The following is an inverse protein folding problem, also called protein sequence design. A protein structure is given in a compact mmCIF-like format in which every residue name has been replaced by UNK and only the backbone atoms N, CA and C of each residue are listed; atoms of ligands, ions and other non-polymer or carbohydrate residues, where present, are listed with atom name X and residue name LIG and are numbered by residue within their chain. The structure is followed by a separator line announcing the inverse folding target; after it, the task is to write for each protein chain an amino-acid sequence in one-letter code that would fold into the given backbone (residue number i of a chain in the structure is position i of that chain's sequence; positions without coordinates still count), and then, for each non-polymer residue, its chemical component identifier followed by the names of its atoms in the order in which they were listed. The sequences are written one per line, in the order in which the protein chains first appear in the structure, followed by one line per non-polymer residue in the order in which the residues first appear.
data_IF_353762331860
#
_entry.id   IF_353762331860
#
_cell.length_a   1.000
_cell.length_b   1.000
_cell.length_c   1.000
_cell.angle_alpha   90.00
_cell.angle_beta   90.00
_cell.angle_gamma   90.00
#
_symmetry.space_group_name_H-M   'P 1'
#
loop_
_entity.id
_entity.type
_entity.pdbx_description
1 polymer ?
#
# COMPACT_ATOMS: atom_id res chain seq x y z
N UNK A 1 0.03 -11.18 26.25
CA UNK A 1 1.51 -11.40 25.10
C UNK A 1 2.39 -10.27 24.66
N UNK A 2 3.13 -10.35 24.54
CA UNK A 2 4.01 -9.48 24.10
C UNK A 2 3.74 -9.03 22.28
N UNK A 3 3.29 -8.03 21.85
CA UNK A 3 3.39 -7.95 20.54
C UNK A 3 4.23 -8.27 19.36
N UNK A 4 4.03 -9.12 18.64
CA UNK A 4 5.87 -9.06 17.41
C UNK A 4 4.92 -8.73 16.35
N UNK A 5 6.31 -7.67 15.74
CA UNK A 5 5.53 -7.42 14.11
C UNK A 5 5.30 -8.80 12.88
N UNK A 6 4.57 -8.78 12.58
CA UNK A 6 4.19 -9.49 11.17
C UNK A 6 5.16 -9.55 10.28
N UNK A 7 5.70 -11.27 10.52
CA UNK A 7 6.75 -11.80 9.03
C UNK A 7 6.08 -11.59 8.04
N UNK A 8 6.97 -10.81 6.92
CA UNK A 8 6.92 -11.50 5.29
C UNK A 8 7.11 -12.41 5.17
N UNK A 9 5.89 -13.35 4.46
CA UNK A 9 6.37 -14.80 4.18
C UNK A 9 6.24 -14.63 2.56
N UNK A 10 7.28 -14.95 1.40
CA UNK A 10 7.34 -15.02 0.19
C UNK A 10 6.06 -16.09 -0.06
N UNK A 11 5.96 -16.55 -1.41
CA UNK A 11 4.56 -16.78 -1.97
C UNK A 11 5.70 -18.36 -2.16
N UNK A 12 5.12 -19.32 -2.03
CA UNK A 12 5.64 -20.87 -2.64
C UNK A 12 5.23 -20.97 -4.23
N UNK A 13 5.65 -20.60 -4.90
CA UNK A 13 5.26 -20.88 -6.04
C UNK A 13 5.42 -22.35 -6.83
N UNK A 14 5.90 -23.51 -6.24
CA UNK A 14 6.11 -24.61 -6.46
C UNK A 14 4.75 -25.16 -5.60
N UNK A 15 4.24 -24.61 -4.81
CA UNK A 15 3.20 -25.20 -3.96
C UNK A 15 2.31 -24.66 -4.64
N UNK A 16 2.13 -23.45 -5.44
CA UNK A 16 1.20 -23.12 -5.68
C UNK A 16 0.62 -23.59 -7.54
N UNK A 17 1.71 -24.53 -7.71
CA UNK A 17 1.52 -24.80 -9.04
C UNK A 17 1.80 -23.63 -10.26
N UNK A 18 2.69 -22.94 -9.76
CA UNK A 18 3.17 -21.78 -10.93
C UNK A 18 4.60 -22.13 -11.36
N UNK A 19 5.40 -22.75 -11.28
CA UNK A 19 6.44 -23.12 -12.01
C UNK A 19 6.76 -23.34 -13.31
N UNK A 20 5.75 -23.53 -14.01
CA UNK A 20 5.38 -23.14 -15.36
C UNK A 20 4.93 -22.24 -15.68
N UNK A 21 4.53 -21.11 -14.90
CA UNK A 21 4.15 -19.84 -15.57
C UNK A 21 4.89 -19.10 -16.62
N UNK A 22 3.59 -18.53 -17.75
CA UNK A 22 4.02 -17.46 -18.80
C UNK A 22 5.26 -17.07 -18.78
N UNK A 23 5.99 -16.04 -18.82
CA UNK A 23 6.38 -14.80 -19.22
C UNK A 23 5.87 -13.81 -19.11
N UNK A 24 5.49 -12.93 -18.32
CA UNK A 24 5.21 -11.58 -18.51
C UNK A 24 4.82 -11.04 -20.38
N UNK A 25 3.76 -10.77 -20.90
CA UNK A 25 3.69 -9.76 -21.64
C UNK A 25 4.25 -8.38 -21.36
N UNK A 26 5.07 -8.18 -22.61
CA UNK A 26 6.07 -6.90 -22.17
C UNK A 26 5.20 -6.21 -23.98
N UNK A 27 4.52 -5.09 -23.55
CA UNK A 27 4.60 -4.05 -24.73
C UNK A 27 5.30 -2.36 -24.86
N UNK A 28 5.67 -1.87 -25.56
CA UNK A 28 6.84 -0.91 -25.37
C UNK A 28 5.68 0.11 -25.30
N UNK A 29 5.58 1.53 -24.07
CA UNK A 29 5.07 2.68 -24.71
C UNK A 29 5.45 3.32 -25.92
N UNK A 30 4.40 3.21 -26.56
CA UNK A 30 4.61 4.66 -27.70
C UNK A 30 5.00 6.08 -27.65
N UNK A 31 4.58 6.87 -26.57
CA UNK A 31 5.17 7.78 -25.73
C UNK A 31 4.97 8.17 -24.54
N UNK A 32 6.21 9.54 -24.23
CA UNK A 32 6.03 9.59 -23.15
C UNK A 32 4.86 10.03 -22.11
N UNK A 33 4.67 9.11 -20.98
CA UNK A 33 3.42 9.26 -20.04
C UNK A 33 2.21 8.43 -20.83
N UNK A 34 2.01 8.34 -21.69
CA UNK A 34 1.41 7.02 -22.47
C UNK A 34 1.39 5.68 -22.61
N UNK A 35 0.23 4.90 -21.66
CA UNK A 35 0.81 3.42 -21.57
C UNK A 35 0.16 2.68 -22.71
N UNK A 36 0.12 1.27 -22.96
CA UNK A 36 -0.54 0.80 -23.69
C UNK A 36 -1.41 -0.07 -23.50
N UNK A 37 -2.22 -0.41 -24.29
CA UNK A 37 -3.67 -0.99 -23.81
C UNK A 37 -3.45 -1.95 -22.92
N UNK A 38 -4.57 -2.45 -22.16
CA UNK A 38 -4.31 -3.47 -21.22
C UNK A 38 -3.22 -3.73 -20.27
N UNK A 39 -2.54 -2.48 -20.35
CA UNK A 39 -1.46 -2.61 -19.43
C UNK A 39 -1.93 -2.99 -17.68
N UNK A 40 -1.43 -3.56 -17.24
CA UNK A 40 -1.69 -3.82 -15.78
C UNK A 40 -1.32 -2.94 -15.03
N UNK A 41 -2.50 -2.51 -13.64
CA UNK A 41 -2.37 -1.39 -12.65
C UNK A 41 -2.08 -1.94 -11.51
N UNK A 42 -1.39 -1.43 -11.16
CA UNK A 42 -0.33 -1.96 -9.69
C UNK A 42 -1.52 -1.77 -8.20
N UNK A 43 -1.26 -2.36 -7.80
CA UNK A 43 -2.00 -2.61 -6.38
C UNK A 43 -0.77 -1.89 -5.51
N UNK A 44 -1.40 -2.46 -4.02
CA UNK A 44 -0.60 -2.03 -3.04
C UNK A 44 0.16 -3.31 -1.85
N UNK A 45 -0.73 -4.84 -2.35
CA UNK A 45 0.15 -5.92 -2.30
C UNK A 45 1.15 -5.72 -2.84
N UNK A 46 2.27 -7.12 -2.33
CA UNK A 46 3.34 -8.16 -3.09
C UNK A 46 3.52 -7.70 -4.63
N UNK A 47 3.56 -7.49 -5.02
CA UNK A 47 3.51 -8.13 -6.82
C UNK A 47 4.14 -9.12 -7.31
N UNK A 48 4.16 -10.39 -7.99
CA UNK A 48 5.15 -11.01 -8.35
C UNK A 48 5.09 -10.82 -9.97
N UNK A 49 5.92 -10.51 -10.50
CA UNK A 49 6.16 -10.83 -12.32
C UNK A 49 6.90 -11.93 -12.91
N UNK A 50 6.90 -12.74 -13.76
CA UNK A 50 7.52 -13.98 -13.66
C UNK A 50 7.98 -13.22 -15.26
N UNK A 51 9.50 -13.72 -15.24
CA UNK A 51 10.49 -12.89 -16.13
C UNK A 51 11.65 -13.23 -16.27
N UNK A 52 12.16 -13.61 -17.86
CA UNK A 52 12.86 -14.52 -17.94
C UNK A 52 13.37 -15.93 -17.25
N UNK A 53 12.01 -16.31 -17.06
CA UNK A 53 12.01 -18.41 -16.63
C UNK A 53 11.93 -18.00 -14.75
N UNK A 54 12.06 -16.72 -14.07
CA UNK A 54 11.60 -16.55 -12.92
C UNK A 54 10.20 -15.48 -12.39
N UNK A 55 10.46 -15.68 -11.08
CA UNK A 55 9.62 -14.26 -10.33
C UNK A 55 10.15 -13.64 -10.13
N UNK A 56 9.94 -12.47 -10.41
CA UNK A 56 10.33 -11.50 -9.74
C UNK A 56 9.82 -10.58 -9.07
N UNK A 57 10.06 -10.10 -7.64
CA UNK A 57 9.02 -9.28 -6.99
C UNK A 57 9.27 -8.09 -7.16
N UNK A 58 8.45 -6.88 -7.61
CA UNK A 58 8.21 -5.44 -7.55
C UNK A 58 9.20 -4.44 -6.46
N UNK A 59 9.90 -4.19 -7.07
CA UNK A 59 10.27 -2.79 -6.30
C UNK A 59 9.44 -1.80 -6.33
N UNK A 60 9.55 -1.15 -4.75
CA UNK A 60 8.32 -0.06 -4.65
C UNK A 60 7.44 0.08 -4.97
N UNK A 61 6.57 -0.85 -4.54
CA UNK A 61 4.99 -1.16 -4.76
C UNK A 61 4.17 0.09 -4.09
N UNK A 62 3.47 0.41 -5.46
CA UNK A 62 2.57 1.79 -5.46
C UNK A 62 1.08 1.02 -5.80
N UNK A 63 -0.12 1.41 -5.21
CA UNK A 63 -1.36 1.49 -6.32
C UNK A 63 -1.79 2.42 -7.48
N UNK A 64 -2.55 2.21 -8.61
CA UNK A 64 -2.65 2.62 -9.37
C UNK A 64 -1.13 3.37 -10.65
N UNK A 65 -0.40 2.20 -10.50
CA UNK A 65 1.41 2.96 -11.02
C UNK A 65 1.28 1.58 -12.51
N UNK A 66 1.97 1.55 -12.94
CA UNK A 66 3.07 0.91 -13.89
C UNK A 66 3.98 0.31 -13.57
N UNK A 67 4.13 -1.17 -14.02
CA UNK A 67 5.12 -1.98 -13.69
C UNK A 67 5.76 -1.81 -15.39
N UNK A 68 7.27 -1.33 -14.61
CA UNK A 68 7.84 -2.03 -16.45
C UNK A 68 8.88 -2.58 -16.20
N UNK A 69 9.48 -3.47 -17.16
CA UNK A 69 11.03 -4.15 -16.65
C UNK A 69 12.06 -3.82 -17.34
N UNK A 70 13.26 -3.53 -16.49
CA UNK A 70 13.85 -2.96 -16.60
C UNK A 70 15.26 -3.79 -16.26
N UNK A 71 16.34 -4.03 -17.19
CA UNK A 71 17.10 -4.85 -16.20
C UNK A 71 17.08 -6.22 -15.60
N UNK A 72 16.41 -7.14 -16.05
CA UNK A 72 15.74 -8.12 -15.47
C UNK A 72 14.92 -7.85 -13.95
N UNK A 73 14.43 -6.69 -13.39
CA UNK A 73 13.74 -6.42 -12.65
C UNK A 73 12.26 -5.71 -13.02
N UNK A 74 11.44 -5.61 -12.03
CA UNK A 74 10.11 -4.70 -12.32
C UNK A 74 10.25 -3.94 -11.34
N UNK A 75 10.44 -2.75 -11.90
CA UNK A 75 9.81 -1.03 -11.52
C UNK A 75 8.20 -0.51 -11.57
N UNK A 76 8.19 -0.21 -10.83
CA UNK A 76 7.03 0.45 -10.58
C UNK A 76 6.98 2.18 -10.40
N UNK A 77 6.55 2.43 -12.03
CA UNK A 77 6.55 3.61 -12.05
C UNK A 77 5.00 4.42 -12.33
N UNK A 78 5.17 5.53 -12.00
CA UNK A 78 4.05 6.56 -12.10
C UNK A 78 3.47 7.12 -13.71
N UNK A 79 2.51 6.81 -14.23
CA UNK A 79 1.70 7.18 -15.67
C UNK A 79 3.05 8.24 -16.32
N UNK A 80 2.69 9.27 -15.61
CA UNK A 80 3.72 10.29 -15.97
C UNK A 80 5.32 10.40 -16.24
N UNK A 81 5.90 9.26 -15.90
CA UNK A 81 7.08 9.23 -15.95
C UNK A 81 7.64 8.18 -16.47
N UNK A 82 6.43 7.22 -17.27
CA UNK A 82 6.49 6.35 -18.47
C UNK A 82 7.24 6.96 -19.37
N UNK A 83 8.53 6.26 -20.19
CA UNK A 83 9.05 6.72 -21.25
C UNK A 83 8.90 6.11 -22.31
N UNK A 84 9.06 6.71 -23.87
CA UNK A 84 8.66 5.94 -24.72
C UNK A 84 9.54 4.87 -25.24
N UNK A 85 9.05 3.95 -25.15
CA UNK A 85 10.21 2.81 -25.54
C UNK A 85 10.25 1.77 -23.87
N UNK A 86 9.70 2.67 -23.27
CA UNK A 86 9.40 1.36 -21.68
C UNK A 86 9.36 0.32 -21.93
N UNK A 87 9.54 -0.94 -21.57
CA UNK A 87 8.38 -2.28 -21.97
C UNK A 87 7.69 -2.36 -20.43
N UNK A 88 6.59 -1.92 -20.85
CA UNK A 88 5.36 -2.26 -19.67
C UNK A 88 4.65 -3.24 -19.66
N UNK A 89 4.00 -3.76 -18.55
CA UNK A 89 3.80 -5.21 -18.37
C UNK A 89 2.30 -5.02 -18.98
N UNK A 90 1.97 -5.86 -19.85
CA UNK A 90 0.48 -6.11 -19.68
C UNK A 90 -0.51 -7.19 -19.81
N UNK A 91 -1.22 -7.41 -18.99
CA UNK A 91 -2.29 -8.27 -18.59
C UNK A 91 -3.05 -8.41 -17.32
N UNK A 92 -4.03 -8.74 -17.53
CA UNK A 92 -5.19 -8.37 -16.40
C UNK A 92 -5.54 -9.35 -15.19
N UNK A 93 -5.28 -10.76 -15.14
CA UNK A 93 -5.35 -12.07 -14.43
C UNK A 93 -4.23 -11.69 -13.57
N UNK A 94 -4.62 -11.81 -12.05
CA UNK A 94 -3.42 -11.71 -11.16
C UNK A 94 -3.29 -12.77 -10.19
N UNK A 95 -3.65 -13.89 -10.85
CA UNK A 95 -3.38 -15.56 -9.89
C UNK A 95 -2.32 -16.69 -10.93
N UNK A 96 -1.29 -15.66 -11.13
CA UNK A 96 0.17 -16.09 -12.17
C UNK A 96 -0.45 -16.81 -13.55
N UNK A 97 -1.63 -16.64 -14.43
CA UNK A 97 -1.66 -17.50 -15.60
C UNK A 97 -1.64 -16.50 -16.70
N UNK A 98 -1.25 -15.11 -16.29
CA UNK A 98 -0.57 -14.20 -17.25
C UNK A 98 0.86 -13.68 -16.84
N UNK A 99 1.53 -14.79 -16.18
CA UNK A 99 2.65 -14.27 -15.32
C UNK A 99 2.73 -12.94 -13.99
N UNK A 100 1.75 -13.01 -13.91
CA UNK A 100 1.43 -11.85 -13.04
C UNK A 100 0.92 -12.63 -11.79
N UNK A 101 1.35 -12.26 -10.38
CA UNK A 101 0.94 -13.24 -9.57
C UNK A 101 0.80 -12.04 -8.35
N UNK A 102 -0.51 -11.65 -7.54
CA UNK A 102 -0.72 -10.92 -6.45
C UNK A 102 -0.83 -11.59 -5.23
N UNK A 103 0.27 -11.68 -4.18
CA UNK A 103 0.19 -11.93 -2.77
C UNK A 103 -0.34 -11.72 -1.33
N UNK A 104 -1.39 -11.66 -1.68
CA UNK A 104 -2.62 -10.91 -0.54
C UNK A 104 -2.55 -10.91 0.71
N UNK A 105 -2.16 -12.69 0.60
CA UNK A 105 -1.52 -13.02 2.53
C UNK A 105 -0.30 -12.99 2.87
N UNK A 106 0.24 -11.87 2.51
CA UNK A 106 1.78 -12.17 2.64
C UNK A 106 2.26 -11.76 4.56
N UNK A 107 1.58 -12.05 4.92
CA UNK A 107 2.22 -11.41 6.32
C UNK A 107 1.46 -12.78 7.23
N UNK A 108 2.14 -13.25 7.87
CA UNK A 108 1.68 -14.07 9.07
C UNK A 108 2.11 -13.78 10.82
N UNK A 109 1.55 -13.99 11.72
CA UNK A 109 1.56 -13.70 12.91
C UNK A 109 2.87 -14.98 13.17
N UNK A 110 2.95 -14.86 14.80
CA UNK A 110 3.51 -16.19 15.26
C UNK A 110 3.13 -17.21 15.76
N UNK A 111 1.95 -17.23 15.57
CA UNK A 111 0.79 -18.17 16.14
C UNK A 111 0.74 -19.01 14.65
N UNK A 112 0.93 -18.28 13.20
CA UNK A 112 0.77 -18.59 11.85
C UNK A 112 -0.40 -18.60 11.64
N UNK A 113 -0.92 -17.96 11.98
CA UNK A 113 -2.58 -17.61 11.76
C UNK A 113 -2.34 -16.46 10.23
N UNK A 114 -2.98 -17.13 9.21
CA UNK A 114 -2.82 -16.32 7.76
C UNK A 114 -4.02 -15.45 7.41
N UNK A 115 -4.52 -14.83 8.78
CA UNK A 115 -5.45 -14.06 8.98
C UNK A 115 -6.02 -12.36 9.22
N UNK A 116 -4.25 -12.13 9.60
CA UNK A 116 -4.06 -10.73 9.96
C UNK A 116 -4.30 -9.65 8.94
N UNK A 117 -4.16 -9.95 7.65
CA UNK A 117 -4.41 -8.84 6.34
C UNK A 117 -5.01 -9.29 5.17
N UNK A 118 -6.27 -10.50 5.73
CA UNK A 118 -7.24 -10.37 4.39
C UNK A 118 -7.88 -9.08 4.66
N UNK A 119 -7.72 -8.47 3.83
CA UNK A 119 -9.05 -7.37 2.70
C UNK A 119 -9.85 -8.26 2.56
N UNK A 120 -10.65 -8.21 3.92
CA UNK A 120 -12.26 -9.05 3.63
C UNK A 120 -12.95 -8.96 2.25
N UNK A 121 -12.90 -9.50 1.39
CA UNK A 121 -13.98 -10.27 0.40
C UNK A 121 -15.24 -10.22 0.82
N UNK A 122 -16.07 -9.44 0.83
CA UNK A 122 -17.61 -9.69 1.43
C UNK A 122 -17.87 -8.98 2.70
N UNK A 123 -17.27 -7.79 3.63
CA UNK A 123 -17.60 -6.99 4.17
C UNK A 123 -17.55 -5.32 4.08
N UNK A 124 -18.90 -4.66 4.20
CA UNK A 124 -18.61 -3.37 3.91
C UNK A 124 -17.35 -2.67 4.61
N UNK A 125 -16.72 -1.55 4.71
CA UNK A 125 -16.25 -0.49 4.82
C UNK A 125 -16.19 -0.04 6.18
N UNK A 126 -18.08 -0.14 6.22
CA UNK A 126 -18.37 0.59 7.64
C UNK A 126 -18.58 0.02 8.81
N UNK A 127 -17.88 -1.07 9.04
CA UNK A 127 -18.24 -2.35 10.15
C UNK A 127 -16.77 -1.91 11.13
N UNK A 128 -16.71 -0.86 11.87
CA UNK A 128 -15.44 -1.26 12.75
C UNK A 128 -15.20 -3.01 14.11
N UNK A 129 -14.34 -3.20 13.61
CA UNK A 129 -13.92 -4.24 14.44
C UNK A 129 -13.40 -3.93 15.38
N UNK A 130 -13.74 -4.47 16.54
CA UNK A 130 -12.57 -4.07 17.86
C UNK A 130 -11.81 -4.70 17.68
N UNK A 131 -11.24 -5.95 17.15
CA UNK A 131 -10.04 -6.75 17.31
C UNK A 131 -9.30 -6.09 16.54
N UNK A 132 -9.39 -5.36 15.23
CA UNK A 132 -8.67 -4.57 14.27
C UNK A 132 -8.26 -3.14 15.14
N UNK A 133 -8.82 -2.63 15.77
CA UNK A 133 -8.17 -1.59 16.46
C UNK A 133 -7.74 -1.56 17.63
N UNK A 134 -7.47 -2.56 18.03
CA UNK A 134 -6.89 -3.12 19.40
C UNK A 134 -5.26 -3.61 19.06
N UNK A 135 -5.33 -4.75 17.80
CA UNK A 135 -4.18 -4.59 16.82
C UNK A 135 -3.35 -3.25 16.23
N UNK A 136 -4.10 -2.64 15.94
CA UNK A 136 -3.61 -0.95 15.69
C UNK A 136 -3.17 -0.31 16.71
N UNK A 137 -3.65 -0.14 17.38
CA UNK A 137 -3.39 0.20 19.00
C UNK A 137 -1.69 -0.20 19.55
N UNK A 138 -2.03 -1.88 19.77
CA UNK A 138 -0.38 -2.69 19.99
C UNK A 138 0.44 -1.64 18.96
N UNK A 139 0.33 -1.93 17.67
CA UNK A 139 1.14 -1.32 16.37
C UNK A 139 1.76 -0.26 16.61
N UNK A 140 0.88 0.56 16.72
CA UNK A 140 1.19 2.30 17.07
C UNK A 140 2.03 2.31 18.64
N UNK A 141 1.92 1.59 19.72
CA UNK A 141 2.51 1.61 20.95
C UNK A 141 3.87 0.86 20.92
N UNK A 142 4.01 -0.03 19.80
CA UNK A 142 5.19 -0.20 19.50
C UNK A 142 6.28 0.31 18.64
N UNK A 143 5.99 1.02 17.37
CA UNK A 143 6.33 1.90 16.77
C UNK A 143 6.45 3.20 17.17
N UNK A 144 5.78 3.50 18.05
CA UNK A 144 6.35 4.63 19.34
C UNK A 144 8.13 4.36 19.54
N UNK A 145 8.06 3.08 20.39
CA UNK A 145 9.35 2.98 20.91
C UNK A 145 10.51 2.55 20.12
N UNK A 146 10.31 1.75 19.01
CA UNK A 146 11.19 1.24 18.19
C UNK A 146 10.88 1.43 16.62
N UNK A 147 10.33 1.90 16.08
CA UNK A 147 10.00 2.32 14.82
C UNK A 147 9.64 4.21 14.44
N UNK A 148 8.98 4.21 13.79
CA UNK A 148 8.74 5.72 13.17
C UNK A 148 7.23 6.01 12.80
N UNK A 149 6.65 6.36 12.73
CA UNK A 149 5.14 6.78 13.01
C UNK A 149 4.94 8.27 12.18
N UNK A 150 5.13 7.80 10.80
CA UNK A 150 4.48 8.98 10.09
C UNK A 150 2.66 9.05 9.61
N UNK A 151 2.21 10.61 10.04
CA UNK A 151 0.97 10.74 9.45
C UNK A 151 0.66 11.51 8.16
N UNK A 152 -0.04 10.85 7.48
CA UNK A 152 -0.26 11.59 6.16
C UNK A 152 -1.92 11.81 6.41
N UNK A 153 -1.78 13.15 6.45
CA UNK A 153 -3.49 13.94 6.96
C UNK A 153 -3.84 14.98 5.53
N UNK A 154 -4.99 14.72 5.29
CA UNK A 154 -6.11 15.66 4.74
C UNK A 154 -6.47 16.80 5.70
N UNK A 155 -7.34 17.76 5.27
CA UNK A 155 -8.01 18.74 5.91
C UNK A 155 -9.17 18.06 6.93
N UNK A 156 -9.62 17.36 6.75
CA UNK A 156 -10.72 16.53 7.58
C UNK A 156 -10.82 16.54 8.84
N UNK A 157 -9.42 16.06 9.66
CA UNK A 157 -9.19 16.13 11.07
C UNK A 157 -9.28 17.70 11.57
N UNK A 158 -8.75 18.31 10.90
CA UNK A 158 -8.84 20.05 11.41
C UNK A 158 -10.28 20.02 11.40
N UNK A 159 -11.02 19.79 10.60
CA UNK A 159 -12.91 20.60 10.74
C UNK A 159 -13.41 19.86 12.32
N UNK A 160 -13.54 18.59 12.50
CA UNK A 160 -13.44 18.15 13.88
C UNK A 160 -12.69 18.21 14.95
N UNK A 161 -13.64 19.03 16.01
CA UNK A 161 -12.57 19.46 17.38
C UNK A 161 -12.30 18.47 18.09
N UNK A 162 -12.93 17.44 18.48
CA UNK A 162 -12.67 15.88 18.53
C UNK A 162 -11.55 15.08 18.03
N UNK A 163 -11.80 15.56 16.36
CA UNK A 163 -10.17 14.78 16.20
C UNK A 163 -8.81 15.39 16.40
N UNK A 164 -9.11 17.07 16.25
CA UNK A 164 -8.10 17.43 16.61
C UNK A 164 -7.84 17.89 17.68
N UNK A 165 -8.30 17.68 18.80
CA UNK A 165 -7.86 17.18 20.46
C UNK A 165 -6.95 16.15 20.65
N UNK A 166 -7.84 15.04 19.74
CA UNK A 166 -7.25 13.67 19.92
C UNK A 166 -5.79 13.19 18.96
N UNK A 167 -5.76 14.11 17.91
CA UNK A 167 -5.06 14.45 17.39
C UNK A 167 -3.70 15.24 18.04
N UNK A 168 -3.89 16.20 18.89
CA UNK A 168 -2.96 16.81 19.50
C UNK A 168 -2.68 15.92 21.30
N UNK A 169 -3.38 14.84 21.26
CA UNK A 169 -3.08 14.15 22.14
C UNK A 169 -1.77 13.11 22.07
N UNK A 170 -2.49 12.42 20.88
CA UNK A 170 -1.14 11.74 19.93
C UNK A 170 0.18 12.40 20.00
N UNK A 171 0.22 13.53 19.49
CA UNK A 171 1.87 14.36 19.28
C UNK A 171 2.35 14.62 20.67
N UNK A 172 1.36 14.65 21.99
CA UNK A 172 1.91 14.75 22.65
C UNK A 172 2.41 13.64 23.48
N UNK A 173 2.15 12.45 23.49
CA UNK A 173 2.27 11.57 23.82
C UNK A 173 3.16 10.47 22.76
N UNK A 174 3.92 11.60 22.13
CA UNK A 174 5.03 10.44 21.08
C UNK A 174 4.60 9.84 19.75
N UNK A 175 3.65 9.84 19.65
CA UNK A 175 2.96 8.87 18.12
C UNK A 175 3.10 9.67 17.31
N UNK A 176 3.71 10.66 16.83
CA UNK A 176 4.00 11.48 15.85
C UNK A 176 5.67 12.06 15.47
N UNK A 177 6.04 11.17 15.02
CA UNK A 177 7.42 11.15 14.65
C UNK A 177 7.61 12.45 13.33
N UNK A 178 6.80 12.30 12.50
CA UNK A 178 6.58 13.27 11.09
C UNK A 178 5.09 13.12 10.46
N UNK A 179 4.99 13.98 10.35
CA UNK A 179 3.62 14.82 9.59
C UNK A 179 3.75 15.30 8.19
N UNK A 180 3.27 14.78 7.51
CA UNK A 180 2.69 15.32 6.17
C UNK A 180 1.34 15.67 5.88
N UNK A 181 0.86 17.06 5.49
CA UNK A 181 -0.42 17.23 5.19
C UNK A 181 -0.05 18.41 3.67
N UNK A 182 -1.17 18.55 2.82
CA UNK A 182 -1.29 19.53 2.32
C UNK A 182 -1.65 21.19 3.07
N UNK A 183 -1.75 22.10 2.07
CA UNK A 183 -1.97 23.56 2.46
C UNK A 183 -3.19 23.59 3.16
N UNK A 184 -4.44 22.93 3.23
CA UNK A 184 -5.55 22.93 3.68
C UNK A 184 -5.85 22.55 4.78
N UNK A 185 -4.34 21.28 5.50
CA UNK A 185 -4.98 21.27 6.95
C UNK A 185 -4.44 22.32 7.76
N UNK A 186 -3.30 22.99 7.08
CA UNK A 186 -3.08 24.10 8.26
C UNK A 186 -3.62 25.28 7.82
N UNK A 187 -4.15 25.84 6.53
CA UNK A 187 -5.32 26.45 7.07
C UNK A 187 -6.32 26.31 7.45
N UNK A 188 -7.24 25.70 7.58
CA UNK A 188 -8.14 24.71 8.50
C UNK A 188 -8.07 25.23 9.72
N UNK A 189 -6.85 24.37 9.94
CA UNK A 189 -6.36 24.49 11.74
C UNK A 189 -6.27 25.86 12.41
N UNK A 190 -5.68 26.77 11.58
CA UNK A 190 -5.55 28.16 11.98
C UNK A 190 -7.50 28.96 11.60
N UNK A 191 -8.09 28.71 11.01
CA UNK A 191 -9.33 29.29 10.61
C UNK A 191 -10.24 28.88 11.96
N UNK A 192 -10.11 27.39 12.42
CA UNK A 192 -10.83 27.01 13.39
C UNK A 192 -10.24 27.26 14.52
N UNK A 193 -9.08 27.56 14.82
CA UNK A 193 -8.21 28.24 15.71
C UNK A 193 -8.54 29.81 16.11
N UNK A 194 -8.89 30.10 15.33
CA UNK A 194 -9.22 32.22 15.53
C UNK A 194 -10.70 32.51 14.71
N UNK A 195 -11.40 31.97 14.69
CA UNK A 195 -12.54 31.89 14.19
C UNK A 195 -13.61 31.05 14.83
N UNK A 196 -13.21 29.65 15.93
CA UNK A 196 -14.19 28.99 16.31
C UNK A 196 -14.29 28.00 14.98
N UNK A 197 -15.06 26.71 15.65
CA UNK A 197 -15.35 26.13 14.29
C UNK A 197 -16.49 26.52 13.53
N UNK A 198 -15.81 26.89 12.29
CA UNK A 198 -16.39 27.92 11.70
C UNK A 198 -17.71 27.04 10.67
N UNK A 199 -17.72 25.88 10.46
CA UNK A 199 -18.61 24.75 9.94
C UNK A 199 -19.62 23.86 10.63
N UNK A 200 -20.84 24.49 11.46
CA UNK A 200 -22.03 24.10 11.51
C UNK A 200 -22.66 23.57 10.54
#
# INVERSE_FOLDING_TARGET
MSFSLPRYLAPDFTALGLDQAPDVKLVPAEQDGVVPDGYHATTLFPEYYHLDGRWVLAEDSRMDCVAVARNGRIEIVEFRNVKAGDPVVVGRTEDGSEGIYIHPNCFADEAGNREAFAFRTGRSRETAYSIDYDELYQLLRHEREHGNILWVMGPACAFDADARAAFAALVRGGYVHGLMAGNALATHDLEASYLGPALG
#
